data_IF_927673563459
#
_entry.id   IF_927673563459
#
_cell.length_a   1.000
_cell.length_b   1.000
_cell.length_c   1.000
_cell.angle_alpha   90.00
_cell.angle_beta   90.00
_cell.angle_gamma   90.00
#
_symmetry.space_group_name_H-M   'P 1'
#
loop_
_entity.id
_entity.type
_entity.pdbx_description
1 polymer ?
#
# COMPACT_ATOMS: atom_id res chain seq x y z
N UNK A 1 0.13 8.95 -13.35
CA UNK A 1 -1.01 9.28 -13.75
C UNK A 1 -1.67 10.38 -13.47
N UNK A 2 -2.85 10.62 -14.14
CA UNK A 2 -3.75 12.31 -13.43
C UNK A 2 -4.80 10.95 -12.71
N UNK A 3 -5.72 10.25 -12.99
CA UNK A 3 -6.55 9.38 -12.43
C UNK A 3 -6.35 8.58 -10.86
N UNK A 4 -5.14 8.41 -10.71
CA UNK A 4 -5.01 7.81 -9.62
C UNK A 4 -5.46 8.83 -7.97
N UNK A 5 -4.49 9.92 -7.83
CA UNK A 5 -5.10 10.90 -6.93
C UNK A 5 -6.49 11.18 -7.00
N UNK A 6 -6.99 10.99 -8.20
CA UNK A 6 -8.43 11.36 -8.14
C UNK A 6 -9.90 10.49 -7.93
N UNK A 7 -8.83 8.85 -7.87
CA UNK A 7 -9.55 7.64 -7.37
C UNK A 7 -9.11 7.74 -6.19
N UNK A 8 -8.06 8.11 -5.48
CA UNK A 8 -8.05 7.75 -3.67
C UNK A 8 -9.03 9.17 -2.88
N UNK A 9 -8.63 10.40 -3.96
CA UNK A 9 -10.25 11.17 -3.50
C UNK A 9 -11.80 11.09 -3.70
N UNK A 10 -11.97 9.96 -4.53
CA UNK A 10 -13.21 9.85 -4.97
C UNK A 10 -13.51 8.51 -3.61
N UNK A 11 -12.77 7.84 -3.07
CA UNK A 11 -12.33 6.48 -2.26
C UNK A 11 -12.75 7.26 -0.94
N UNK A 12 -11.64 8.64 -0.73
CA UNK A 12 -12.12 8.86 0.83
C UNK A 12 -13.21 9.78 0.95
N UNK A 13 -13.85 10.71 -0.53
CA UNK A 13 -14.70 11.43 -0.10
C UNK A 13 -16.23 10.54 0.06
N UNK A 14 -16.28 9.61 -0.74
CA UNK A 14 -17.18 8.24 -0.92
C UNK A 14 -17.52 7.68 0.98
N UNK A 15 -16.10 7.38 1.65
CA UNK A 15 -16.54 6.55 2.91
C UNK A 15 -16.16 8.03 3.63
N UNK A 16 -16.50 9.23 3.45
CA UNK A 16 -16.48 9.88 4.26
C UNK A 16 -15.10 10.48 5.07
N UNK A 17 -14.18 9.99 4.34
CA UNK A 17 -12.83 10.83 4.75
C UNK A 17 -11.80 11.14 4.48
N UNK A 18 -12.81 12.17 3.80
CA UNK A 18 -12.61 13.43 2.64
C UNK A 18 -11.17 14.21 3.25
N UNK A 19 -10.67 14.35 4.88
CA UNK A 19 -9.64 14.73 5.45
C UNK A 19 -8.43 14.69 5.54
N UNK A 20 -7.99 13.13 4.76
CA UNK A 20 -7.09 12.17 4.68
C UNK A 20 -6.31 13.16 3.32
N UNK A 21 -5.35 14.06 3.64
CA UNK A 21 -4.33 14.42 2.53
C UNK A 21 -4.05 13.28 1.71
N UNK A 22 -3.68 13.85 0.49
CA UNK A 22 -2.76 13.03 -1.00
C UNK A 22 -1.73 13.43 -1.02
N UNK A 23 -1.03 13.05 -1.48
CA UNK A 23 0.08 13.54 -2.14
C UNK A 23 0.46 12.24 -3.63
N UNK A 24 1.22 13.05 -4.69
CA UNK A 24 1.37 12.40 -6.00
C UNK A 24 2.76 11.89 -5.73
N UNK A 25 3.09 10.93 -6.50
CA UNK A 25 4.46 10.38 -6.95
C UNK A 25 5.29 11.77 -7.22
N UNK A 26 6.67 11.40 -6.60
CA UNK A 26 7.50 12.47 -7.22
C UNK A 26 8.19 12.35 -8.49
N UNK A 27 8.27 11.10 -8.97
CA UNK A 27 8.55 10.16 -10.17
C UNK A 27 7.55 9.13 -10.78
N UNK A 28 7.04 9.74 -12.46
CA UNK A 28 6.39 8.70 -12.83
C UNK A 28 7.27 7.10 -13.41
N UNK A 29 7.16 5.98 -12.56
CA UNK A 29 7.25 5.13 -13.53
C UNK A 29 6.67 4.55 -14.44
N UNK A 30 7.24 4.67 -15.71
CA UNK A 30 7.10 4.28 -16.47
C UNK A 30 6.23 2.97 -17.04
N UNK A 31 6.28 2.43 -15.72
CA UNK A 31 5.42 0.80 -15.76
C UNK A 31 4.21 0.55 -16.25
N UNK A 32 4.11 -0.13 -17.01
CA UNK A 32 3.56 -0.27 -18.55
C UNK A 32 1.74 -0.75 -17.88
N UNK A 33 0.96 0.48 -18.55
CA UNK A 33 -0.29 0.02 -18.64
C UNK A 33 -0.91 -0.76 -19.56
N UNK A 34 -1.09 -2.41 -18.98
CA UNK A 34 -1.30 -3.15 -20.04
C UNK A 34 -2.63 -3.79 -18.88
N UNK A 35 -3.69 -3.46 -20.15
CA UNK A 35 -5.13 -2.88 -19.54
C UNK A 35 -5.92 -2.05 -19.35
N UNK A 36 -7.41 -2.01 -19.06
CA UNK A 36 -7.92 -0.86 -18.78
C UNK A 36 -7.33 -0.24 -17.42
N UNK A 37 -7.83 1.07 -17.84
CA UNK A 37 -7.25 1.73 -16.32
C UNK A 37 -8.29 2.46 -15.42
N UNK A 38 -8.71 1.17 -15.01
CA UNK A 38 -10.10 1.34 -14.04
C UNK A 38 -9.85 2.50 -13.09
N UNK A 39 -8.79 3.36 -12.59
CA UNK A 39 -9.36 4.26 -11.69
C UNK A 39 -9.92 5.83 -13.06
N UNK A 40 -9.36 5.50 -13.90
CA UNK A 40 -10.21 6.43 -15.06
C UNK A 40 -11.07 5.88 -15.09
N UNK A 41 -11.58 4.88 -15.58
CA UNK A 41 -13.16 4.63 -15.71
C UNK A 41 -14.27 5.19 -14.71
N UNK A 42 -13.31 4.89 -13.49
CA UNK A 42 -14.95 4.99 -12.49
C UNK A 42 -14.59 6.37 -12.25
N UNK A 43 -13.52 7.19 -12.20
CA UNK A 43 -13.40 8.87 -12.29
C UNK A 43 -14.14 9.63 -13.13
N UNK A 44 -14.50 8.74 -14.62
CA UNK A 44 -15.17 9.34 -15.69
C UNK A 44 -16.68 8.83 -15.63
N UNK A 45 -17.24 8.31 -14.86
CA UNK A 45 -18.41 7.48 -15.02
C UNK A 45 -19.37 8.22 -14.02
N UNK A 46 -20.78 8.75 -15.51
CA UNK A 46 -21.45 9.54 -14.83
C UNK A 46 -22.72 8.90 -14.98
N UNK A 47 -23.67 9.65 -14.18
CA UNK A 47 -25.08 9.39 -14.26
C UNK A 47 -26.10 9.67 -15.32
N UNK A 48 -26.95 9.44 -15.52
CA UNK A 48 -28.00 9.41 -16.80
C UNK A 48 -28.30 11.31 -17.15
N UNK A 49 -27.34 12.02 -16.28
CA UNK A 49 -27.70 13.30 -16.64
C UNK A 49 -26.83 13.83 -16.63
N UNK A 50 -25.30 13.10 -17.04
CA UNK A 50 -24.14 13.10 -17.49
C UNK A 50 -23.16 13.74 -16.46
N UNK A 51 -23.95 14.21 -14.93
CA UNK A 51 -22.66 14.48 -14.06
C UNK A 51 -22.30 13.38 -13.30
N UNK A 52 -20.57 13.49 -12.55
CA UNK A 52 -19.99 12.34 -12.26
C UNK A 52 -20.82 11.62 -11.21
N UNK A 53 -20.60 9.93 -11.29
CA UNK A 53 -21.11 9.48 -10.52
C UNK A 53 -20.95 9.18 -9.21
N UNK A 54 -19.65 9.80 -9.02
CA UNK A 54 -18.92 9.71 -7.85
C UNK A 54 -18.47 11.36 -7.22
N UNK A 55 -18.81 11.54 -6.07
CA UNK A 55 -18.21 12.89 -5.47
C UNK A 55 -16.89 12.61 -5.03
N UNK A 56 -16.23 13.96 -5.15
CA UNK A 56 -14.24 13.75 -5.18
C UNK A 56 -14.51 15.83 -4.08
N UNK A 57 -13.59 15.54 -3.53
CA UNK A 57 -13.69 16.70 -2.57
C UNK A 57 -12.82 17.43 -2.84
N UNK A 58 -11.54 17.35 -4.08
CA UNK A 58 -10.61 18.20 -4.34
C UNK A 58 -10.92 18.66 -5.22
N UNK A 59 -10.55 19.45 -5.67
CA UNK A 59 -11.09 20.93 -7.01
C UNK A 59 -10.16 21.29 -8.07
N UNK A 60 -8.92 20.96 -7.72
CA UNK A 60 -7.59 20.97 -8.35
C UNK A 60 -6.20 20.83 -7.56
N UNK A 61 -6.17 19.44 -8.10
CA UNK A 61 -5.29 18.62 -8.07
C UNK A 61 -3.92 19.15 -8.41
N UNK A 62 -3.71 19.86 -8.99
CA UNK A 62 -2.15 20.67 -9.17
C UNK A 62 -1.53 21.20 -8.13
N UNK A 63 -2.39 20.88 -7.13
CA UNK A 63 -1.77 21.76 -5.63
C UNK A 63 -1.81 20.78 -5.13
N UNK A 64 -1.60 19.61 -4.90
CA UNK A 64 -1.18 18.16 -4.25
C UNK A 64 0.13 18.31 -4.01
N UNK A 65 0.89 17.98 -2.76
CA UNK A 65 2.09 18.22 -2.57
C UNK A 65 2.79 16.91 -3.10
N UNK A 66 3.73 16.73 -3.67
CA UNK A 66 5.22 15.62 -3.89
C UNK A 66 4.33 14.75 -2.64
N UNK A 67 4.74 13.79 -2.90
CA UNK A 67 4.56 12.24 -1.81
C UNK A 67 5.78 12.88 -0.80
N UNK A 68 7.23 13.05 -1.05
CA UNK A 68 8.41 13.16 -0.11
C UNK A 68 8.03 14.55 1.27
N UNK A 69 7.74 15.47 0.12
CA UNK A 69 7.08 16.58 0.91
C UNK A 69 6.17 16.65 1.73
N UNK A 70 4.87 15.73 0.98
CA UNK A 70 3.99 15.55 2.26
C UNK A 70 4.40 14.94 3.28
N UNK A 71 4.91 13.57 3.29
CA UNK A 71 5.92 13.11 3.91
C UNK A 71 6.26 13.79 5.14
N UNK A 72 6.99 14.61 5.13
CA UNK A 72 7.83 15.10 5.86
C UNK A 72 7.21 16.26 6.46
N UNK A 73 6.27 16.76 5.61
CA UNK A 73 4.91 17.77 6.79
C UNK A 73 4.29 16.92 7.69
N UNK A 74 3.54 15.54 7.27
CA UNK A 74 2.89 14.90 8.44
C UNK A 74 3.65 14.37 9.21
N UNK A 75 4.99 13.57 9.56
CA UNK A 75 6.10 13.44 10.18
C UNK A 75 6.67 14.63 11.38
N UNK A 76 6.94 15.38 10.72
CA UNK A 76 7.05 17.21 11.20
C UNK A 76 6.32 17.16 12.53
N UNK A 77 4.76 17.14 12.28
CA UNK A 77 3.80 16.79 13.00
C UNK A 77 3.27 15.82 14.02
N UNK A 78 4.11 14.47 13.83
CA UNK A 78 3.44 13.49 14.59
C UNK A 78 4.27 13.39 15.51
N UNK A 79 3.86 12.94 16.63
CA UNK A 79 5.04 12.41 18.39
C UNK A 79 5.87 11.56 17.49
N UNK A 80 6.89 11.79 18.19
CA UNK A 80 8.46 10.64 18.12
C UNK A 80 8.00 9.30 18.45
N UNK A 81 8.29 8.45 17.25
CA UNK A 81 7.86 7.23 17.48
C UNK A 81 5.86 6.75 17.72
N UNK A 82 5.68 7.56 16.61
CA UNK A 82 4.09 7.29 16.64
C UNK A 82 3.81 6.81 15.37
N UNK A 83 4.37 6.83 14.43
CA UNK A 83 3.98 6.63 12.85
C UNK A 83 4.36 5.59 12.34
N UNK A 84 3.01 4.79 11.78
CA UNK A 84 3.75 3.47 11.16
C UNK A 84 3.11 3.38 9.57
N UNK A 85 4.32 3.16 8.74
CA UNK A 85 3.77 3.56 7.30
C UNK A 85 3.92 2.29 6.69
N UNK A 86 3.00 2.12 5.41
CA UNK A 86 2.26 1.23 5.59
C UNK A 86 2.86 1.33 3.84
N UNK A 87 3.76 0.17 3.14
CA UNK A 87 3.98 0.65 1.57
C UNK A 87 3.37 -0.62 0.71
N UNK A 88 2.38 -0.72 -0.11
CA UNK A 88 2.07 -1.32 -0.96
C UNK A 88 2.11 -1.25 -2.08
N UNK A 89 2.96 -0.18 -2.65
CA UNK A 89 3.22 -0.08 -3.84
C UNK A 89 4.94 -0.11 -4.10
N UNK A 90 5.73 0.68 -5.19
CA UNK A 90 6.60 0.90 -5.13
C UNK A 90 7.45 1.70 -4.41
N UNK A 91 8.70 1.47 -4.14
CA UNK A 91 9.81 1.98 -2.74
C UNK A 91 9.96 3.35 -3.20
N UNK A 92 9.80 3.73 -4.18
CA UNK A 92 10.38 5.28 -5.31
C UNK A 92 9.86 6.33 -4.25
N UNK A 93 8.90 6.52 -3.10
CA UNK A 93 8.75 7.41 -2.58
C UNK A 93 9.09 7.69 -0.88
N UNK A 94 9.49 6.59 -0.78
CA UNK A 94 9.98 6.03 0.63
C UNK A 94 11.76 6.98 0.14
N UNK A 95 12.10 6.11 -0.74
CA UNK A 95 13.48 6.50 -1.41
C UNK A 95 13.64 7.90 -0.91
N UNK A 96 12.86 8.45 -1.96
CA UNK A 96 13.03 9.80 -1.88
C UNK A 96 12.67 10.74 -0.47
N UNK A 97 11.86 10.40 0.33
CA UNK A 97 12.13 10.82 1.68
C UNK A 97 13.10 10.42 2.40
N UNK A 98 13.84 9.23 2.03
CA UNK A 98 15.24 9.06 2.87
C UNK A 98 16.25 10.29 2.57
N UNK A 99 16.73 10.36 1.24
CA UNK A 99 17.17 11.97 0.38
C UNK A 99 17.00 12.94 0.71
N UNK A 100 15.49 13.14 1.19
CA UNK A 100 15.00 14.53 1.71
C UNK A 100 15.90 15.49 2.53
N UNK A 101 16.23 16.62 2.23
CA UNK A 101 17.06 17.49 3.01
C UNK A 101 15.86 18.43 4.27
N UNK A 102 16.74 19.01 4.95
CA UNK A 102 15.63 19.68 5.63
C UNK A 102 14.71 20.90 4.63
N UNK A 103 13.84 21.11 5.30
CA UNK A 103 12.79 21.79 4.50
C UNK A 103 12.07 22.55 5.47
N UNK A 104 11.06 23.98 5.03
CA UNK A 104 10.44 24.49 5.99
C UNK A 104 9.18 23.79 7.13
N UNK A 105 9.23 22.48 7.10
CA UNK A 105 8.85 21.56 7.88
C UNK A 105 9.20 21.16 9.19
N UNK A 106 10.64 21.13 9.05
CA UNK A 106 11.66 20.53 9.38
C UNK A 106 13.40 20.61 9.26
N UNK A 107 13.65 20.90 10.15
CA UNK A 107 15.08 21.00 10.20
C UNK A 107 15.61 19.40 9.92
N UNK A 108 15.13 18.63 10.30
CA UNK A 108 15.83 16.85 10.02
C UNK A 108 15.75 17.19 8.49
N UNK A 109 17.01 16.02 8.10
CA UNK A 109 16.56 15.59 7.11
C UNK A 109 15.73 14.41 7.13
N UNK A 110 15.69 13.78 5.84
CA UNK A 110 14.65 12.91 6.03
C UNK A 110 14.49 11.49 6.64
N UNK A 111 15.91 11.31 6.60
CA UNK A 111 16.17 9.69 6.94
C UNK A 111 15.96 10.56 8.72
N UNK A 112 16.84 11.56 9.05
CA UNK A 112 16.97 12.03 10.77
C UNK A 112 15.23 11.91 10.99
N UNK A 113 14.13 12.11 10.37
CA UNK A 113 12.81 12.45 10.70
C UNK A 113 11.91 11.54 10.53
N UNK A 114 12.52 10.13 9.60
CA UNK A 114 11.71 8.54 9.94
C UNK A 114 12.25 7.98 10.69
N UNK A 115 13.87 8.34 11.09
CA UNK A 115 14.25 8.00 12.44
C UNK A 115 13.58 7.71 13.71
N UNK A 116 13.29 9.63 13.66
CA UNK A 116 12.28 9.87 15.31
C UNK A 116 11.48 10.24 15.26
N UNK A 117 10.49 9.79 13.91
CA UNK A 117 8.81 9.99 13.91
C UNK A 117 8.11 8.45 14.08
N UNK A 118 9.03 7.77 13.13
CA UNK A 118 8.03 6.32 12.24
C UNK A 118 8.41 5.42 13.68
N UNK A 119 7.73 4.71 14.10
CA UNK A 119 7.86 3.37 14.75
C UNK A 119 8.07 2.13 14.08
N UNK A 120 7.57 2.37 12.86
CA UNK A 120 7.78 1.08 11.89
C UNK A 120 7.45 1.17 10.75
N UNK A 121 8.10 0.34 9.92
CA UNK A 121 8.06 0.26 8.26
C UNK A 121 6.84 -1.08 7.65
N UNK A 122 5.81 -1.43 7.25
CA UNK A 122 5.26 -2.06 6.96
C UNK A 122 5.31 -2.38 5.44
N UNK A 123 5.74 -3.41 4.69
CA UNK A 123 6.01 -3.51 3.41
C UNK A 123 5.01 -4.57 2.17
N UNK A 124 4.10 -4.63 1.84
CA UNK A 124 3.72 -5.28 0.66
C UNK A 124 5.29 -5.71 -0.52
N UNK A 125 6.24 -6.73 -0.52
CA UNK A 125 7.20 -6.96 -0.98
C UNK A 125 7.79 -8.13 -1.34
N UNK A 126 8.20 -8.16 -1.95
CA UNK A 126 9.33 -9.45 -2.08
C UNK A 126 8.72 -10.82 -2.37
N UNK A 127 9.23 -11.95 -2.66
CA UNK A 127 9.05 -13.51 -2.75
C UNK A 127 10.48 -14.11 -1.51
N UNK A 128 9.85 -14.67 -0.32
CA UNK A 128 11.22 -15.12 1.10
C UNK A 128 11.46 -16.41 -0.38
N UNK A 129 10.12 -17.18 0.24
CA UNK A 129 10.13 -18.49 -0.06
C UNK A 129 10.77 -18.99 -1.00
N UNK A 130 10.87 -17.93 -2.71
CA UNK A 130 11.15 -18.31 -3.51
C UNK A 130 12.54 -17.09 -4.54
N UNK A 131 13.37 -17.29 -4.61
CA UNK A 131 14.13 -16.31 -4.62
C UNK A 131 14.50 -15.56 -6.13
N UNK A 132 14.10 -16.39 -7.05
CA UNK A 132 13.53 -16.63 -8.37
C UNK A 132 12.31 -15.90 -8.97
N UNK A 133 10.95 -15.23 -7.95
CA UNK A 133 10.56 -14.93 -8.35
C UNK A 133 10.68 -13.70 -8.11
N UNK A 134 10.55 -12.95 -9.46
CA UNK A 134 10.93 -11.32 -9.00
C UNK A 134 9.47 -10.43 -8.59
N UNK A 135 9.02 -10.10 -7.23
CA UNK A 135 7.66 -9.94 -6.80
C UNK A 135 7.70 -8.33 -8.05
N UNK A 136 6.60 -7.75 -8.18
CA UNK A 136 6.29 -6.51 -8.59
C UNK A 136 6.93 -5.55 -8.06
N UNK A 137 6.28 -4.91 -6.92
CA UNK A 137 6.35 -3.92 -6.45
C UNK A 137 8.39 -3.93 -5.66
N UNK A 138 8.82 -4.77 -5.66
CA UNK A 138 10.32 -4.38 -6.18
C UNK A 138 10.93 -3.97 -7.27
N UNK A 139 10.91 -4.93 -8.22
CA UNK A 139 11.25 -4.99 -9.66
C UNK A 139 10.98 -3.67 -10.71
N UNK A 140 9.37 -3.32 -10.28
CA UNK A 140 9.49 -1.66 -10.75
C UNK A 140 10.21 -0.44 -10.40
N UNK A 141 10.85 -1.18 -9.37
CA UNK A 141 12.03 0.16 -8.82
C UNK A 141 13.11 -0.17 -7.72
N UNK A 142 14.18 -1.50 -8.37
CA UNK A 142 14.81 -2.06 -7.66
C UNK A 142 15.83 -1.48 -6.41
N UNK A 143 16.41 -0.12 -7.38
CA UNK A 143 16.89 0.56 -6.81
C UNK A 143 16.33 1.51 -5.60
N UNK A 144 15.29 2.25 -5.81
CA UNK A 144 14.74 2.39 -4.67
C UNK A 144 14.15 1.24 -3.31
N UNK A 145 14.03 0.42 -3.85
CA UNK A 145 13.77 -0.67 -2.88
C UNK A 145 14.86 -1.07 -2.08
N UNK A 146 16.06 -1.78 -2.88
CA UNK A 146 17.48 -1.86 -2.42
C UNK A 146 17.72 -0.64 -1.40
N UNK A 147 17.53 0.58 -1.65
CA UNK A 147 17.83 1.55 -0.89
C UNK A 147 16.82 1.73 0.72
N UNK A 148 15.65 1.68 0.71
CA UNK A 148 14.77 1.25 1.69
C UNK A 148 14.88 0.41 2.81
N UNK A 149 15.18 -1.15 1.95
CA UNK A 149 15.81 -1.94 2.48
C UNK A 149 16.99 -1.62 3.67
N UNK A 150 18.01 -1.12 2.74
CA UNK A 150 19.89 -0.95 2.92
C UNK A 150 19.42 0.40 4.20
N UNK A 151 18.78 0.99 3.75
CA UNK A 151 18.81 2.61 4.65
C UNK A 151 17.83 2.90 5.70
N UNK A 152 16.97 2.02 5.62
CA UNK A 152 15.61 2.41 6.31
C UNK A 152 15.93 2.47 8.24
N UNK A 153 15.66 3.34 9.10
CA UNK A 153 16.35 3.22 10.49
C UNK A 153 15.49 2.72 11.45
N UNK A 154 14.55 2.28 10.85
CA UNK A 154 13.39 1.50 12.13
C UNK A 154 13.18 -0.04 11.67
N UNK A 155 12.48 -0.60 12.45
CA UNK A 155 12.14 -1.87 12.02
C UNK A 155 11.53 -1.95 10.78
N UNK A 156 11.49 -3.09 9.73
CA UNK A 156 10.92 -3.53 8.32
C UNK A 156 10.17 -4.65 8.26
N UNK A 157 8.59 -4.70 8.18
CA UNK A 157 8.32 -5.53 8.30
C UNK A 157 7.66 -5.85 7.20
N UNK A 158 8.18 -7.04 6.11
CA UNK A 158 7.60 -7.81 5.40
C UNK A 158 6.50 -8.56 4.79
N UNK A 159 5.49 -8.29 4.52
CA UNK A 159 4.22 -9.06 3.76
C UNK A 159 4.95 -9.74 2.95
N UNK A 160 5.43 -10.91 2.49
CA UNK A 160 5.75 -10.94 1.19
C UNK A 160 4.47 -11.57 0.38
N UNK A 161 4.78 -11.68 -1.25
CA UNK A 161 4.28 -12.60 -2.38
C UNK A 161 3.14 -13.52 -1.69
N UNK A 162 3.90 -14.55 -1.91
CA UNK A 162 3.68 -16.17 -0.86
C UNK A 162 2.50 -16.05 -0.01
N UNK A 163 2.65 -14.73 1.24
CA UNK A 163 1.46 -14.79 2.23
C UNK A 163 0.35 -14.59 1.53
N UNK A 164 0.50 -13.42 0.81
CA UNK A 164 -0.61 -12.51 0.02
C UNK A 164 -1.24 -13.57 -0.87
N UNK A 165 -0.89 -14.27 -1.15
CA UNK A 165 -1.42 -15.11 -3.10
C UNK A 165 -2.18 -16.59 -2.44
N UNK A 166 -1.88 -17.00 -1.23
CA UNK A 166 -2.62 -17.93 -0.51
C UNK A 166 -4.11 -17.89 0.03
N UNK A 167 -3.94 -16.12 0.37
CA UNK A 167 -5.17 -15.47 0.85
C UNK A 167 -6.06 -14.73 -0.35
N UNK A 168 -7.31 -15.72 -0.46
CA UNK A 168 -7.92 -15.17 -1.60
C UNK A 168 -9.10 -14.76 -1.08
N UNK A 169 -9.70 -13.58 -1.63
CA UNK A 169 -10.35 -12.55 -0.98
C UNK A 169 -11.51 -12.85 -2.04
N UNK A 170 -12.35 -13.74 -1.88
CA UNK A 170 -13.77 -14.65 -2.81
C UNK A 170 -14.40 -13.87 -3.75
N UNK A 171 -14.43 -13.72 -5.04
CA UNK A 171 -15.40 -13.18 -5.96
C UNK A 171 -16.87 -12.67 -5.89
N UNK A 172 -17.52 -13.69 -5.07
CA UNK A 172 -19.14 -13.88 -4.45
C UNK A 172 -19.22 -12.73 -3.53
N UNK A 173 -18.12 -12.32 -2.67
CA UNK A 173 -18.25 -11.23 -1.67
C UNK A 173 -18.67 -10.00 -2.72
N UNK A 174 -17.53 -9.79 -3.50
CA UNK A 174 -17.84 -8.51 -4.43
C UNK A 174 -19.10 -8.43 -5.23
N UNK A 175 -19.06 -9.53 -5.46
CA UNK A 175 -20.77 -9.75 -6.65
C UNK A 175 -22.07 -9.60 -5.84
N UNK A 176 -22.05 -9.82 -4.39
CA UNK A 176 -23.11 -10.35 -3.39
C UNK A 176 -23.25 -8.97 -1.95
N UNK A 177 -22.39 -9.08 -1.71
CA UNK A 177 -22.23 -8.46 0.27
C UNK A 177 -22.38 -6.91 -0.26
N UNK A 178 -22.07 -6.43 -1.33
CA UNK A 178 -22.11 -4.84 -1.76
C UNK A 178 -23.50 -4.12 -2.24
N UNK A 179 -24.30 -5.43 -2.24
CA UNK A 179 -25.87 -4.96 -3.08
C UNK A 179 -26.49 -3.47 -1.98
N UNK A 180 -25.82 -3.18 -0.80
CA UNK A 180 -26.91 -2.12 -0.39
C UNK A 180 -26.64 -1.00 -0.78
N UNK A 181 -25.74 -0.19 -1.87
CA UNK A 181 -25.74 0.70 -2.66
C UNK A 181 -25.99 0.12 -4.13
N UNK A 182 -26.52 1.43 -4.85
CA UNK A 182 -26.88 0.92 -6.73
C UNK A 182 -25.46 0.87 -7.07
N UNK A 183 -24.33 2.08 -6.46
CA UNK A 183 -23.23 2.35 -7.25
C UNK A 183 -22.15 1.89 -5.91
N UNK A 184 -21.05 1.08 -6.09
CA UNK A 184 -20.00 1.16 -5.16
C UNK A 184 -18.89 0.96 -5.70
N UNK A 185 -18.22 2.14 -5.70
CA UNK A 185 -16.67 2.27 -6.24
C UNK A 185 -15.98 1.56 -6.57
N UNK A 186 -15.63 0.28 -5.32
CA UNK A 186 -14.94 -0.67 -5.31
C UNK A 186 -15.37 -1.95 -5.95
N UNK A 187 -16.51 -2.44 -6.28
CA UNK A 187 -17.35 -3.06 -7.18
C UNK A 187 -16.96 -2.65 -8.79
N UNK A 188 -17.54 -1.25 -9.08
CA UNK A 188 -17.28 -0.53 -10.29
C UNK A 188 -16.04 -0.77 -11.25
N UNK A 189 -14.67 -0.48 -9.99
CA UNK A 189 -13.25 -0.70 -10.17
C UNK A 189 -13.23 -2.28 -10.77
N UNK A 190 -13.86 -3.22 -9.65
CA UNK A 190 -13.90 -4.63 -10.07
C UNK A 190 -13.89 -4.98 -11.61
N UNK A 191 -15.27 -4.54 -12.02
CA UNK A 191 -15.95 -4.60 -13.12
C UNK A 191 -15.19 -4.21 -14.45
N UNK A 192 -14.69 -2.84 -14.28
CA UNK A 192 -13.98 -2.22 -14.88
C UNK A 192 -12.47 -2.71 -15.43
N UNK A 193 -12.10 -3.34 -14.03
CA UNK A 193 -10.63 -3.93 -14.28
C UNK A 193 -10.44 -5.47 -14.67
N UNK A 194 -11.78 -6.04 -14.69
CA UNK A 194 -11.63 -7.52 -14.80
C UNK A 194 -12.64 -7.71 -15.82
N UNK A 195 -12.26 -8.83 -17.10
CA UNK A 195 -13.84 -9.01 -17.83
C UNK A 195 -14.21 -10.42 -17.14
N UNK A 196 -14.17 -10.73 -16.01
CA UNK A 196 -14.72 -11.52 -15.16
C UNK A 196 -14.13 -11.82 -13.42
N UNK A 197 -14.55 -11.38 -12.80
CA UNK A 197 -14.38 -11.51 -11.40
C UNK A 197 -14.05 -12.63 -10.29
N UNK A 198 -13.05 -12.78 -10.08
CA UNK A 198 -12.48 -14.03 -9.69
C UNK A 198 -11.70 -13.64 -8.35
N UNK A 199 -11.55 -14.93 -7.50
CA UNK A 199 -10.99 -15.14 -6.22
C UNK A 199 -9.55 -14.03 -6.41
N UNK A 200 -9.56 -13.51 -5.83
CA UNK A 200 -8.41 -12.36 -5.77
C UNK A 200 -7.23 -12.51 -4.47
N UNK A 201 -5.89 -12.52 -4.47
CA UNK A 201 -4.80 -12.43 -3.75
C UNK A 201 -4.62 -11.40 -2.78
N UNK A 202 -4.59 -10.80 -1.37
CA UNK A 202 -4.96 -10.09 -0.47
C UNK A 202 -3.42 -9.53 -0.13
N UNK A 203 -3.05 -9.56 -1.41
CA UNK A 203 -1.04 -8.79 -0.91
C UNK A 203 -1.22 -7.74 -0.23
N UNK A 204 -1.79 -6.82 -0.91
CA UNK A 204 -2.05 -5.16 0.04
C UNK A 204 -2.17 -5.50 1.29
N UNK A 205 -3.84 -6.10 1.48
CA UNK A 205 -4.31 -6.23 2.24
C UNK A 205 -3.98 -6.77 4.09
N UNK A 206 -2.77 -7.94 3.45
CA UNK A 206 -2.42 -8.67 4.62
C UNK A 206 -0.99 -7.55 5.35
N UNK A 207 -0.35 -7.00 4.64
CA UNK A 207 0.84 -5.42 5.00
C UNK A 207 -0.10 -4.76 5.99
N UNK A 208 -1.61 -3.96 5.19
CA UNK A 208 -2.45 -3.41 6.08
C UNK A 208 -2.99 -3.89 7.44
N UNK A 209 -3.32 -5.12 7.26
CA UNK A 209 -3.90 -5.81 8.61
C UNK A 209 -2.94 -5.77 9.76
N UNK A 210 -1.81 -6.10 9.23
CA UNK A 210 -0.60 -6.22 10.56
C UNK A 210 -0.56 -4.97 10.81
N UNK A 211 0.11 -3.97 10.17
CA UNK A 211 -0.22 -2.47 10.67
C UNK A 211 -1.45 -1.80 11.25
N UNK A 212 -2.13 -2.68 11.35
CA UNK A 212 -3.69 -1.76 12.50
C UNK A 212 -3.71 -2.49 13.11
N UNK A 213 -4.01 -4.20 13.26
CA UNK A 213 -3.98 -5.27 14.04
C UNK A 213 -3.34 -6.70 13.34
N UNK A 214 -2.10 -6.57 14.22
CA UNK A 214 -1.10 -7.57 13.97
C UNK A 214 -0.88 -9.04 15.09
N UNK A 215 -2.10 -8.85 16.17
CA UNK A 215 -2.13 -10.33 16.94
C UNK A 215 -3.07 -10.91 16.47
N UNK A 216 -2.53 -12.42 16.88
CA UNK A 216 -2.93 -13.98 16.34
C UNK A 216 -3.32 -14.10 15.03
N UNK A 217 -3.03 -13.22 14.01
CA UNK A 217 -3.19 -13.01 12.58
C UNK A 217 -1.78 -14.17 11.83
N UNK A 218 -0.60 -13.32 12.20
CA UNK A 218 0.80 -13.34 11.80
C UNK A 218 1.09 -14.43 12.00
N UNK A 219 2.12 -14.95 11.87
CA UNK A 219 3.68 -15.56 13.01
C UNK A 219 4.84 -14.60 12.11
N UNK A 220 5.63 -14.09 13.02
CA UNK A 220 6.79 -12.88 12.60
C UNK A 220 7.89 -13.99 12.49
N UNK A 221 9.22 -13.89 11.49
CA UNK A 221 9.80 -14.16 11.99
C UNK A 221 11.04 -13.98 12.72
N UNK A 222 12.10 -14.29 13.41
CA UNK A 222 13.61 -14.08 14.05
C UNK A 222 13.59 -12.87 13.08
N UNK A 223 14.74 -11.92 14.09
CA UNK A 223 14.88 -10.86 13.47
C UNK A 223 16.12 -11.07 12.18
N UNK A 224 16.47 -10.28 11.06
CA UNK A 224 17.41 -10.47 10.62
C UNK A 224 17.66 -9.36 9.68
N UNK A 225 17.48 -9.81 8.25
CA UNK A 225 18.12 -8.76 7.13
C UNK A 225 18.10 -9.20 5.79
N UNK A 226 16.82 -8.33 5.38
CA UNK A 226 16.28 -8.52 3.87
C UNK A 226 17.11 -7.87 2.87
N UNK A 227 17.78 -8.60 1.93
CA UNK A 227 18.60 -7.72 0.57
C UNK A 227 17.63 -7.91 -0.46
N UNK A 228 17.59 -6.91 -1.25
CA UNK A 228 17.21 -6.96 -2.25
C UNK A 228 18.65 -7.29 -3.60
N UNK A 229 18.62 -7.79 -4.17
CA UNK A 229 19.08 -7.86 -5.17
C UNK A 229 19.38 -7.46 -6.49
N UNK A 230 20.22 -7.34 -7.32
CA UNK A 230 20.60 -6.05 -8.90
C UNK A 230 19.23 -6.65 -10.17
N UNK A 231 19.19 -8.27 -10.00
CA UNK A 231 17.90 -8.86 -10.63
C UNK A 231 16.06 -8.69 -9.97
N UNK A 232 16.47 -8.19 -8.55
CA UNK A 232 15.25 -7.55 -7.45
C UNK A 232 14.88 -9.35 -6.85
N UNK A 233 15.75 -10.24 -6.77
CA UNK A 233 15.43 -11.12 -6.05
C UNK A 233 15.52 -10.84 -4.15
N UNK A 234 14.63 -11.41 -3.43
CA UNK A 234 14.20 -10.58 -1.88
C UNK A 234 14.51 -12.06 -1.43
N UNK A 235 16.10 -11.88 -0.57
CA UNK A 235 16.95 -13.07 0.18
C UNK A 235 16.57 -11.79 1.30
N UNK A 236 16.49 -12.96 2.88
CA UNK A 236 16.36 -13.21 4.29
C UNK A 236 17.71 -13.88 4.81
N UNK A 237 18.50 -13.08 5.87
CA UNK A 237 19.36 -13.82 6.31
C UNK A 237 18.94 -13.49 8.13
N UNK A 238 18.75 -14.48 8.70
CA UNK A 238 18.34 -14.31 10.36
C UNK A 238 19.83 -13.69 10.73
N UNK A 239 19.90 -12.46 11.52
CA UNK A 239 20.55 -11.71 12.38
C UNK A 239 20.40 -11.15 13.53
N UNK A 240 20.62 -11.89 14.82
CA UNK A 240 20.15 -11.32 15.92
C UNK A 240 19.61 -10.30 16.45
N UNK A 241 20.79 -9.00 15.70
CA UNK A 241 20.91 -7.75 15.88
C UNK A 241 19.92 -6.81 15.18
N UNK A 242 19.48 -7.72 13.73
CA UNK A 242 18.85 -7.42 12.73
C UNK A 242 17.23 -6.78 12.94
N UNK A 243 17.26 -5.44 11.96
CA UNK A 243 15.87 -4.99 12.00
C UNK A 243 14.84 -5.29 11.15
N UNK A 244 14.96 -5.90 10.30
CA UNK A 244 14.25 -6.61 9.34
C UNK A 244 13.36 -8.05 9.21
N UNK A 245 11.65 -8.13 9.39
CA UNK A 245 11.49 -9.16 9.88
C UNK A 245 9.89 -9.23 8.46
N UNK A 246 10.06 -10.62 8.66
CA UNK A 246 8.86 -10.99 7.51
C UNK A 246 7.54 -12.09 8.37
N UNK A 247 6.45 -12.06 7.27
CA UNK A 247 4.82 -12.16 8.15
C UNK A 247 5.24 -13.73 7.29
N UNK A 248 4.55 -14.54 8.01
CA UNK A 248 4.14 -16.04 7.54
C UNK A 248 2.84 -16.55 8.47
N UNK A 249 2.22 -17.26 7.57
CA UNK A 249 0.59 -17.94 8.38
C UNK A 249 0.55 -19.18 8.29
N UNK A 250 0.31 -19.86 9.15
CA UNK A 250 -0.33 -21.08 8.78
C UNK A 250 -1.59 -21.47 8.32
N UNK A 251 -2.24 -22.78 8.05
CA UNK A 251 -3.90 -22.31 7.82
C UNK A 251 -4.38 -22.37 8.14
N UNK A 252 -4.56 -22.28 9.55
CA UNK A 252 -5.41 -21.73 10.53
C UNK A 252 -5.57 -20.06 10.58
N UNK A 253 -4.13 -19.57 10.40
CA UNK A 253 -3.98 -18.09 10.41
C UNK A 253 -4.81 -16.97 9.16
N UNK A 254 -4.30 -18.15 8.29
CA UNK A 254 -4.99 -17.67 6.59
C UNK A 254 -6.20 -17.44 6.37
N UNK A 255 -6.94 -18.96 6.94
CA UNK A 255 -8.44 -18.62 7.46
C UNK A 255 -8.99 -17.50 8.10
N UNK A 256 -8.27 -17.33 9.27
CA UNK A 256 -8.44 -16.20 10.15
C UNK A 256 -8.94 -15.22 9.56
N UNK A 257 -7.56 -14.78 8.72
CA UNK A 257 -7.72 -13.57 8.04
C UNK A 257 -8.70 -13.47 6.77
N UNK A 258 -8.78 -14.58 6.40
CA UNK A 258 -10.02 -14.22 5.37
C UNK A 258 -11.23 -13.99 5.77
N UNK A 259 -11.89 -14.63 6.88
CA UNK A 259 -13.04 -14.39 7.68
C UNK A 259 -12.96 -13.28 8.00
N UNK A 260 -11.87 -12.40 8.63
CA UNK A 260 -11.79 -10.96 9.10
C UNK A 260 -11.92 -10.21 7.69
N UNK A 261 -11.54 -9.91 6.97
CA UNK A 261 -11.36 -9.31 5.73
C UNK A 261 -12.70 -9.45 5.27
N UNK A 262 -13.26 -10.82 4.95
CA UNK A 262 -14.50 -10.85 4.37
C UNK A 262 -16.02 -9.78 5.08
N UNK A 263 -15.40 -9.98 6.55
CA UNK A 263 -16.60 -9.45 7.94
C UNK A 263 -16.12 -7.89 7.64
N UNK A 264 -15.08 -7.25 7.81
CA UNK A 264 -14.56 -5.84 7.99
C UNK A 264 -15.16 -5.36 6.39
N UNK A 265 -14.47 -6.10 5.30
CA UNK A 265 -14.35 -4.85 3.94
C UNK A 265 -16.26 -5.04 3.58
N UNK A 266 -17.10 -5.61 4.02
CA UNK A 266 -18.73 -5.84 3.47
C UNK A 266 -19.24 -4.49 4.43
N UNK A 267 -18.45 -4.40 5.60
CA UNK A 267 -19.02 -3.42 6.84
C UNK A 267 -19.62 -2.45 5.42
N UNK A 268 -20.96 -1.93 6.16
CA UNK A 268 -21.02 -0.14 5.83
C UNK A 268 -20.70 0.89 6.48
N UNK A 269 -20.28 2.05 5.47
CA UNK A 269 -19.96 2.78 6.17
C UNK A 269 -20.17 3.36 7.70
#
# INVERSE_FOLDING_TARGET
GEFPPQYIDLLNTWYGKKHIPIGVSGRLNKSIMAGTNYTQVVCEETDEQGKPLYKRSIKDYSKLLPAPKLYRKLLAKAKDHSVTIVSVGFSTNLAMLLDSKADEYSSLSGRELVAKKVEQLVTMAGNIGNPKHHEYNVVNDIQACQKVYRDWPTPIITSPFELGAQIKYPASSIESDFGWTPHHPIVDSYKAYLPQIEDRPTWDLTAVLYAINPQDFFTLSAPGLITVTDEGSTLFKPQTDGTHYYLSVTPEQARRILDYFVTTITKQP
#
